data_IF_969457809486
#
_entry.id   IF_969457809486
#
_cell.length_a   1.000
_cell.length_b   1.000
_cell.length_c   1.000
_cell.angle_alpha   90.00
_cell.angle_beta   90.00
_cell.angle_gamma   90.00
#
_symmetry.space_group_name_H-M   'P 1'
#
loop_
_entity.id
_entity.type
_entity.pdbx_description
1 polymer ?
#
# COMPACT_ATOMS: atom_id res chain seq x y z
N UNK A 1 -22.74 9.77 -13.87
CA UNK A 1 -22.74 9.43 -11.92
C UNK A 1 -21.76 10.90 -11.64
N UNK A 2 -21.86 12.20 -11.65
CA UNK A 2 -21.30 12.55 -11.27
C UNK A 2 -21.15 13.03 -9.97
N UNK A 3 -20.78 12.31 -8.81
CA UNK A 3 -20.17 12.33 -7.48
C UNK A 3 -18.50 13.34 -7.04
N UNK A 4 -19.23 14.06 -6.31
CA UNK A 4 -17.71 14.21 -5.74
C UNK A 4 -17.08 12.94 -5.22
N UNK A 5 -15.40 12.84 -5.51
CA UNK A 5 -14.42 12.09 -5.16
C UNK A 5 -14.81 11.39 -3.55
N UNK A 6 -15.09 12.56 -2.77
CA UNK A 6 -15.36 12.62 -1.25
C UNK A 6 -16.85 11.70 -0.79
N UNK A 7 -17.65 11.64 -1.94
CA UNK A 7 -19.08 10.94 -1.47
C UNK A 7 -18.31 9.39 -2.02
N UNK A 8 -17.36 8.68 -2.25
CA UNK A 8 -16.61 7.44 -2.64
C UNK A 8 -16.62 6.73 -0.94
N UNK A 9 -16.23 7.79 -0.19
CA UNK A 9 -15.63 7.33 1.45
C UNK A 9 -16.92 6.69 1.90
N UNK A 10 -18.14 7.03 1.36
CA UNK A 10 -19.77 7.16 2.31
C UNK A 10 -20.56 6.05 1.61
N UNK A 11 -19.82 5.98 0.61
CA UNK A 11 -20.82 4.51 -0.16
C UNK A 11 -21.11 2.88 0.50
N UNK A 12 -21.94 3.09 1.34
CA UNK A 12 -22.43 1.32 1.39
C UNK A 12 -22.19 0.59 0.28
N UNK A 13 -21.77 -0.83 0.33
CA UNK A 13 -21.51 -1.68 -0.82
C UNK A 13 -22.47 -2.65 -0.44
N UNK A 14 -23.51 -3.02 -1.34
CA UNK A 14 -24.59 -3.90 -1.31
C UNK A 14 -25.18 -4.79 -2.62
N UNK A 15 -25.51 -5.71 -2.29
CA UNK A 15 -26.01 -6.58 -3.53
C UNK A 15 -24.31 -7.71 -3.51
N UNK A 16 -24.99 -8.99 -3.92
CA UNK A 16 -24.09 -10.23 -4.16
C UNK A 16 -23.30 -10.56 -3.25
N UNK A 17 -21.69 -10.54 -3.11
CA UNK A 17 -20.81 -10.81 -2.25
C UNK A 17 -21.12 -9.93 -0.73
N UNK A 18 -21.71 -8.84 -0.88
CA UNK A 18 -21.57 -8.08 0.33
C UNK A 18 -23.06 -8.10 1.25
N UNK A 19 -24.28 -9.03 0.96
CA UNK A 19 -25.17 -9.34 1.21
C UNK A 19 -24.65 -10.72 2.35
N UNK A 20 -23.40 -10.87 2.50
CA UNK A 20 -23.38 -12.14 3.09
C UNK A 20 -23.42 -11.85 4.35
N UNK A 21 -23.80 -12.55 5.75
CA UNK A 21 -23.79 -12.13 6.73
C UNK A 21 -22.37 -11.95 7.27
N UNK A 22 -21.50 -12.70 7.43
CA UNK A 22 -20.04 -12.81 7.88
C UNK A 22 -19.49 -11.29 7.52
N UNK A 23 -19.39 -11.52 5.95
CA UNK A 23 -18.83 -10.42 5.22
C UNK A 23 -19.39 -8.77 5.68
N UNK A 24 -20.67 -8.94 5.54
CA UNK A 24 -21.71 -7.82 6.15
C UNK A 24 -20.97 -7.12 7.70
N UNK A 25 -20.53 -8.23 8.43
CA UNK A 25 -19.96 -7.82 9.64
C UNK A 25 -19.05 -7.65 10.17
N UNK A 26 -18.28 -7.92 9.20
CA UNK A 26 -16.41 -7.54 8.97
C UNK A 26 -16.59 -5.96 8.27
N UNK A 27 -16.99 -5.75 7.10
CA UNK A 27 -17.58 -4.82 6.20
C UNK A 27 -18.03 -3.43 7.52
N UNK A 28 -19.13 -3.93 8.14
CA UNK A 28 -19.55 -2.95 9.26
C UNK A 28 -18.41 -2.57 9.93
N UNK A 29 -17.95 -3.31 10.39
CA UNK A 29 -16.10 -3.22 11.43
C UNK A 29 -15.27 -2.31 10.35
N UNK A 30 -15.23 -2.50 9.38
CA UNK A 30 -14.14 -1.87 8.73
C UNK A 30 -14.37 -0.23 8.66
N UNK A 31 -15.50 -0.11 8.17
CA UNK A 31 -16.41 1.09 7.48
C UNK A 31 -16.42 1.83 9.22
N UNK A 32 -16.41 1.16 10.06
CA UNK A 32 -16.98 2.70 11.45
C UNK A 32 -15.08 2.50 11.52
N UNK A 33 -13.87 1.38 11.80
CA UNK A 33 -12.61 2.37 11.81
C UNK A 33 -12.39 2.96 10.92
N UNK A 34 -12.94 3.23 9.90
CA UNK A 34 -12.68 4.00 8.36
C UNK A 34 -13.18 5.21 8.82
N UNK A 35 -13.90 5.88 9.25
CA UNK A 35 -14.93 7.16 10.14
C UNK A 35 -14.42 7.55 10.92
N UNK A 36 -13.88 6.73 11.81
CA UNK A 36 -13.04 6.89 12.99
C UNK A 36 -11.76 7.86 12.66
N UNK A 37 -11.02 6.84 12.02
CA UNK A 37 -9.74 7.40 11.23
C UNK A 37 -9.60 8.59 10.77
N UNK A 38 -10.60 8.44 9.45
CA UNK A 38 -10.92 9.55 8.41
C UNK A 38 -11.39 10.75 9.43
N UNK A 39 -11.59 11.12 10.44
CA UNK A 39 -11.71 12.25 11.59
C UNK A 39 -11.21 12.68 11.77
N UNK A 40 -9.97 11.68 12.12
CA UNK A 40 -8.67 12.51 12.86
C UNK A 40 -7.90 12.98 11.69
N UNK A 41 -7.78 12.26 10.78
CA UNK A 41 -6.97 12.85 9.59
C UNK A 41 -7.55 14.41 9.02
N UNK A 42 -8.90 14.26 8.88
CA UNK A 42 -9.80 15.97 8.76
C UNK A 42 -9.47 16.71 9.87
N UNK A 43 -9.64 16.50 10.81
CA UNK A 43 -9.86 17.35 12.16
C UNK A 43 -7.47 17.49 12.19
N UNK A 44 -6.96 16.87 11.62
CA UNK A 44 -5.35 17.53 11.32
C UNK A 44 -5.67 18.49 10.59
N UNK A 45 -5.73 17.99 9.37
CA UNK A 45 -6.28 19.05 8.18
C UNK A 45 -6.35 20.25 8.47
N UNK A 46 -7.77 20.61 8.97
CA UNK A 46 -8.63 21.60 9.54
C UNK A 46 -7.90 22.81 10.82
N UNK A 47 -6.98 22.13 11.51
CA UNK A 47 -6.23 22.56 12.27
C UNK A 47 -4.74 23.28 11.76
N UNK A 48 -3.95 22.66 10.80
CA UNK A 48 -3.48 22.75 9.87
C UNK A 48 -3.27 24.34 8.80
N UNK A 49 -5.06 24.10 8.76
CA UNK A 49 -5.63 25.53 8.04
C UNK A 49 -5.94 26.29 8.42
N UNK A 50 -5.92 26.35 9.80
CA UNK A 50 -6.17 27.48 10.91
C UNK A 50 -4.96 27.65 11.33
N UNK A 51 -3.65 27.20 11.06
CA UNK A 51 -2.24 27.31 11.54
C UNK A 51 -1.56 26.55 12.57
N UNK A 52 -3.22 26.44 13.17
CA UNK A 52 -2.73 25.40 14.39
C UNK A 52 -1.70 24.31 14.75
N UNK A 53 -0.76 24.43 14.95
CA UNK A 53 0.38 22.74 14.31
C UNK A 53 0.55 22.48 15.72
N UNK A 54 -0.13 23.15 17.22
CA UNK A 54 -0.12 21.55 17.95
C UNK A 54 -1.48 20.52 17.57
N UNK A 55 -2.43 21.36 17.19
CA UNK A 55 -3.48 20.17 17.32
C UNK A 55 -3.76 19.52 16.25
N UNK A 56 -2.72 20.21 15.24
CA UNK A 56 -2.50 19.26 13.89
C UNK A 56 -1.71 18.11 14.02
N UNK A 57 -0.62 17.96 14.65
CA UNK A 57 0.33 17.34 15.37
C UNK A 57 -0.15 16.48 16.16
N UNK A 58 -1.15 16.93 17.06
CA UNK A 58 -1.73 15.73 17.76
C UNK A 58 -2.98 14.61 17.54
N UNK A 59 -3.66 15.65 16.56
CA UNK A 59 -4.75 14.68 15.23
C UNK A 59 -3.74 13.73 15.09
N UNK A 60 -2.49 13.83 14.06
CA UNK A 60 -1.59 13.34 12.98
C UNK A 60 -1.13 11.88 14.04
N UNK A 61 -0.73 12.09 15.63
CA UNK A 61 -0.37 10.98 16.43
C UNK A 61 -1.47 10.27 16.99
N UNK A 62 -2.60 10.33 16.60
CA UNK A 62 -3.89 9.81 16.91
C UNK A 62 -3.94 8.89 15.68
N UNK A 63 -4.52 9.67 14.84
CA UNK A 63 -3.84 8.74 12.98
C UNK A 63 -3.40 7.84 13.35
N UNK A 64 -1.79 7.74 13.30
CA UNK A 64 -0.63 7.64 13.61
C UNK A 64 -0.45 5.89 14.30
N UNK A 65 -1.57 6.14 15.38
CA UNK A 65 -1.29 5.06 16.41
C UNK A 65 -3.09 4.58 16.55
N UNK A 66 -4.02 4.68 16.09
CA UNK A 66 -5.29 4.47 15.78
C UNK A 66 -4.85 2.60 15.87
N UNK A 67 -4.22 1.98 15.19
CA UNK A 67 -3.89 0.87 15.32
C UNK A 67 -3.71 -0.39 16.60
N UNK A 68 -2.94 0.63 16.95
CA UNK A 68 -2.30 0.20 18.53
C UNK A 68 -3.25 -0.20 19.51
N UNK A 69 -3.34 -1.42 19.97
CA UNK A 69 -3.91 -2.07 20.91
C UNK A 69 -6.01 -1.05 20.31
N UNK A 70 -6.73 -0.75 19.57
CA UNK A 70 -7.46 -0.49 18.91
C UNK A 70 -8.34 -1.71 19.18
N UNK A 71 -9.74 -2.24 20.06
CA UNK A 71 -10.16 -3.43 20.52
C UNK A 71 -10.86 -3.66 19.09
N UNK A 72 -11.58 -2.45 18.13
CA UNK A 72 -12.23 -2.77 16.66
C UNK A 72 -11.48 -3.43 15.76
N UNK A 73 -9.68 -2.90 15.90
CA UNK A 73 -8.99 -3.66 15.03
C UNK A 73 -8.91 -5.47 15.25
N UNK A 74 -8.20 -5.45 16.63
CA UNK A 74 -8.70 -6.29 17.33
C UNK A 74 -9.94 -7.37 16.20
N UNK A 75 -11.33 -6.98 16.85
CA UNK A 75 -12.48 -7.44 16.06
C UNK A 75 -12.45 -7.62 14.52
N UNK A 76 -12.03 -6.82 13.53
CA UNK A 76 -12.08 -7.12 12.49
C UNK A 76 -11.20 -8.04 12.43
N UNK A 77 -10.07 -8.39 12.86
CA UNK A 77 -9.13 -9.59 12.56
C UNK A 77 -9.46 -11.00 13.02
N UNK A 78 -10.05 -10.84 13.97
CA UNK A 78 -11.08 -11.85 14.11
C UNK A 78 -12.08 -12.24 13.61
N UNK A 79 -12.97 -11.25 13.20
CA UNK A 79 -14.30 -11.61 11.66
C UNK A 79 -13.61 -11.78 10.53
N UNK A 80 -12.26 -11.44 10.47
CA UNK A 80 -11.64 -11.44 9.07
C UNK A 80 -10.97 -13.55 9.35
N UNK A 81 -10.54 -13.81 10.09
CA UNK A 81 -9.68 -14.32 10.33
C UNK A 81 -11.00 -16.18 10.20
N UNK A 82 -11.80 -15.56 10.95
CA UNK A 82 -13.75 -16.61 10.90
C UNK A 82 -13.93 -16.40 9.14
N UNK A 83 -14.06 -15.20 8.87
CA UNK A 83 -14.45 -15.34 7.18
C UNK A 83 -13.36 -16.36 6.29
N UNK A 84 -12.60 -16.17 6.48
CA UNK A 84 -11.13 -16.79 5.98
C UNK A 84 -11.65 -18.16 6.00
N UNK A 85 -11.49 -19.05 7.33
CA UNK A 85 -11.92 -20.57 7.72
C UNK A 85 -12.84 -21.09 7.15
N UNK A 86 -13.89 -20.02 6.76
CA UNK A 86 -15.39 -20.16 6.09
C UNK A 86 -14.72 -20.21 4.97
N UNK A 87 -14.31 -20.15 4.10
CA UNK A 87 -14.18 -19.75 2.43
C UNK A 87 -12.60 -20.33 2.24
N UNK A 88 -12.19 -21.82 2.66
CA UNK A 88 -11.07 -22.46 2.43
C UNK A 88 -10.40 -22.34 0.80
N UNK A 89 -11.21 -22.28 -0.08
CA UNK A 89 -11.38 -22.29 -1.57
C UNK A 89 -11.22 -20.42 -2.13
N UNK A 90 -10.91 -19.88 -1.43
CA UNK A 90 -11.06 -18.11 -1.28
C UNK A 90 -12.53 -17.86 -1.52
N UNK A 91 -12.13 -16.11 -1.45
CA UNK A 91 -14.04 -15.53 -2.03
C UNK A 91 -13.13 -14.42 -2.93
N UNK A 92 -14.18 -13.67 -3.63
CA UNK A 92 -13.88 -13.10 -4.48
C UNK A 92 -13.48 -11.73 -3.45
N UNK A 93 -14.10 -11.40 -2.49
CA UNK A 93 -14.01 -10.25 -1.32
C UNK A 93 -12.08 -10.79 -0.79
N UNK A 94 -11.69 -11.59 -0.52
CA UNK A 94 -10.61 -12.50 -0.45
C UNK A 94 -9.60 -11.93 -1.08
N UNK A 95 -9.63 -12.03 -2.43
CA UNK A 95 -9.04 -12.21 -3.01
C UNK A 95 -8.40 -10.71 -3.88
N UNK A 96 -9.37 -9.93 -3.73
CA UNK A 96 -9.76 -8.33 -4.05
C UNK A 96 -8.91 -7.80 -2.56
N UNK A 97 -9.27 -8.00 -1.68
CA UNK A 97 -8.48 -7.45 -0.10
C UNK A 97 -6.71 -7.80 -0.33
N UNK A 98 -6.82 -8.96 -0.98
CA UNK A 98 -4.83 -9.40 -0.67
C UNK A 98 -4.43 -8.62 -2.42
N UNK A 99 -4.65 -7.87 -3.08
CA UNK A 99 -4.02 -7.60 -4.09
C UNK A 99 -3.21 -6.12 -3.88
N UNK A 100 -3.45 -5.66 -2.93
CA UNK A 100 -3.05 -4.32 -2.94
C UNK A 100 -1.76 -4.70 -1.68
N UNK A 101 -1.86 -5.75 -1.29
CA UNK A 101 -0.74 -6.39 -0.06
C UNK A 101 -0.11 -6.87 -0.80
N UNK A 102 0.02 -7.34 -1.69
CA UNK A 102 1.10 -8.18 -2.03
C UNK A 102 2.60 -7.97 -1.89
N UNK A 103 2.78 -6.78 -2.63
CA UNK A 103 4.03 -6.04 -2.62
C UNK A 103 4.68 -5.54 -1.28
N UNK A 104 3.85 -6.49 -0.01
CA UNK A 104 4.01 -6.80 1.00
C UNK A 104 3.74 -7.77 1.84
N UNK A 105 3.91 -8.97 1.20
CA UNK A 105 3.03 -10.29 1.35
C UNK A 105 4.69 -11.35 0.66
N UNK A 106 5.06 -12.08 1.44
CA UNK A 106 6.40 -13.22 1.26
C UNK A 106 5.56 -13.80 -0.37
N UNK A 107 6.37 -14.00 -1.13
CA UNK A 107 6.17 -14.78 -2.24
C UNK A 107 5.74 -16.15 -1.73
N UNK A 108 6.13 -16.68 -1.08
CA UNK A 108 5.65 -17.82 -0.07
C UNK A 108 4.40 -18.01 -0.03
N UNK A 109 3.83 -17.25 0.68
CA UNK A 109 2.39 -16.54 1.33
C UNK A 109 1.43 -16.26 0.22
N UNK A 110 1.70 -15.59 -0.12
CA UNK A 110 1.20 -15.19 -1.78
C UNK A 110 0.83 -16.38 -2.69
N UNK A 111 1.77 -17.25 -3.24
CA UNK A 111 1.69 -18.78 -3.94
C UNK A 111 0.42 -19.66 -2.88
N UNK A 112 0.76 -19.93 -1.82
CA UNK A 112 -0.04 -20.59 -1.00
C UNK A 112 -1.79 -19.86 -1.06
N UNK A 113 -1.72 -19.10 -1.37
CA UNK A 113 -3.20 -18.50 -1.07
C UNK A 113 -3.38 -18.74 -2.47
N UNK A 114 -3.11 -18.19 -3.20
CA UNK A 114 -3.74 -18.45 -4.72
C UNK A 114 -3.76 -20.34 -5.21
N UNK A 115 -2.96 -20.66 -4.47
CA UNK A 115 -3.22 -22.46 -4.73
C UNK A 115 -4.35 -23.00 -3.98
N UNK A 116 -4.90 -22.30 -3.09
CA UNK A 116 -6.22 -22.52 -2.39
C UNK A 116 -7.57 -21.82 -3.28
N UNK A 117 -7.33 -20.94 -4.13
CA UNK A 117 -8.19 -20.61 -5.26
C UNK A 117 -9.28 -21.53 -6.23
N UNK A 118 -10.65 -20.97 -5.77
CA UNK A 118 -11.26 -22.09 -7.05
C UNK A 118 -10.83 -21.80 -8.39
N UNK A 119 -11.16 -22.90 -9.00
CA UNK A 119 -10.85 -22.07 -10.68
C UNK A 119 -11.37 -20.97 -11.35
N UNK A 120 -12.79 -20.72 -10.90
CA UNK A 120 -13.57 -19.92 -11.25
C UNK A 120 -13.34 -18.90 -10.54
N UNK A 121 -12.33 -18.59 -9.43
CA UNK A 121 -11.83 -17.29 -8.81
C UNK A 121 -10.54 -17.11 -9.49
N UNK A 122 -9.60 -18.19 -10.11
CA UNK A 122 -8.23 -18.36 -10.96
C UNK A 122 -8.49 -17.70 -11.90
N UNK A 123 -9.55 -17.85 -13.09
CA UNK A 123 -9.69 -17.22 -14.18
C UNK A 123 -10.48 -16.11 -14.09
N UNK A 124 -10.89 -15.82 -12.98
CA UNK A 124 -11.70 -14.24 -13.01
C UNK A 124 -10.83 -13.28 -13.27
N UNK A 125 -10.91 -12.32 -13.34
CA UNK A 125 -10.45 -10.74 -14.04
C UNK A 125 -9.51 -10.56 -12.73
N UNK A 126 -9.82 -10.71 -11.40
CA UNK A 126 -8.97 -10.44 -10.24
C UNK A 126 -7.98 -11.84 -9.71
N UNK A 127 -8.40 -13.01 -10.10
CA UNK A 127 -7.89 -13.59 -9.97
C UNK A 127 -6.60 -13.95 -10.95
N UNK A 128 -6.77 -13.28 -12.41
CA UNK A 128 -5.58 -13.11 -13.18
C UNK A 128 -4.85 -11.88 -13.04
N UNK A 129 -4.84 -11.01 -12.50
CA UNK A 129 -4.55 -9.49 -11.93
C UNK A 129 -3.61 -10.18 -10.62
N UNK A 130 -3.90 -11.10 -9.98
CA UNK A 130 -3.32 -11.45 -8.46
C UNK A 130 -2.06 -11.98 -9.25
N UNK A 131 -2.63 -13.33 -10.44
CA UNK A 131 -1.06 -13.88 -10.64
C UNK A 131 -0.24 -13.26 -11.50
N UNK A 132 -0.42 -12.06 -12.25
CA UNK A 132 -0.21 -11.31 -12.85
C UNK A 132 1.11 -10.44 -11.96
N UNK A 133 0.13 -10.04 -10.92
CA UNK A 133 1.24 -9.02 -9.51
C UNK A 133 2.32 -10.48 -9.06
N UNK A 134 1.93 -11.50 -8.79
CA UNK A 134 2.80 -12.78 -8.25
C UNK A 134 3.82 -12.31 -8.99
N UNK A 135 3.79 -12.66 -10.83
CA UNK A 135 4.70 -13.33 -11.58
C UNK A 135 5.83 -11.79 -11.27
N UNK A 136 5.29 -10.70 -11.43
CA UNK A 136 5.81 -9.69 -11.31
C UNK A 136 7.01 -9.51 -9.93
N UNK A 137 6.43 -10.13 -9.05
CA UNK A 137 7.13 -10.29 -7.31
C UNK A 137 8.41 -11.62 -7.70
N UNK A 138 7.96 -12.52 -8.18
CA UNK A 138 8.94 -13.43 -8.37
C UNK A 138 10.05 -13.15 -9.58
N UNK A 139 9.96 -11.83 -10.18
CA UNK A 139 10.88 -11.39 -11.29
C UNK A 139 11.68 -10.16 -10.62
N UNK A 140 11.38 -9.47 -9.56
CA UNK A 140 11.55 -9.05 -8.39
C UNK A 140 12.08 -9.43 -7.37
N UNK A 141 12.43 -10.87 -7.26
CA UNK A 141 12.77 -11.90 -5.66
C UNK A 141 14.37 -11.50 -5.58
N UNK A 142 14.18 -11.52 -4.20
CA UNK A 142 16.14 -11.32 -4.08
C UNK A 142 17.23 -12.59 -4.99
N UNK A 143 18.01 -11.74 -5.02
CA UNK A 143 19.19 -12.91 -6.00
C UNK A 143 18.71 -12.92 -7.83
N UNK A 144 17.97 -12.46 -7.82
CA UNK A 144 16.76 -11.90 -9.58
C UNK A 144 17.78 -10.76 -10.15
N UNK A 145 18.07 -10.91 -11.42
CA UNK A 145 18.83 -9.41 -12.15
C UNK A 145 16.97 -8.85 -11.84
N UNK A 146 17.70 -7.72 -11.61
CA UNK A 146 16.38 -6.22 -11.61
C UNK A 146 16.08 -5.64 -13.15
N UNK A 147 15.30 -6.01 -13.54
CA UNK A 147 14.47 -5.41 -14.73
C UNK A 147 15.31 -4.18 -14.83
N UNK A 148 15.25 -3.73 -16.32
CA UNK A 148 16.22 -2.49 -17.24
C UNK A 148 15.23 -1.63 -16.98
N UNK A 149 15.53 -0.66 -16.74
CA UNK A 149 14.60 0.51 -17.07
C UNK A 149 15.24 1.56 -17.38
N UNK A 150 14.88 2.64 -18.16
CA UNK A 150 15.17 3.81 -18.25
C UNK A 150 13.79 4.98 -18.02
N UNK A 151 14.28 6.14 -17.34
CA UNK A 151 13.63 7.00 -16.70
C UNK A 151 14.40 8.60 -17.10
N UNK A 152 12.81 9.40 -17.22
CA UNK A 152 13.56 10.86 -17.01
C UNK A 152 13.71 11.14 -15.38
N UNK A 153 14.55 12.30 -15.53
CA UNK A 153 15.18 13.22 -14.47
C UNK A 153 14.68 14.13 -14.27
N UNK A 154 14.49 15.34 -12.81
CA UNK A 154 13.60 16.04 -12.54
C UNK A 154 14.73 17.06 -13.32
N UNK A 155 15.79 17.08 -14.10
CA UNK A 155 16.61 17.96 -15.01
C UNK A 155 16.51 17.71 -16.27
N UNK A 156 15.45 16.74 -16.95
CA UNK A 156 15.13 16.38 -18.24
C UNK A 156 16.23 15.92 -18.69
N UNK A 157 17.04 14.91 -18.27
CA UNK A 157 18.02 14.05 -18.81
C UNK A 157 17.23 12.43 -18.45
N UNK A 158 18.30 11.71 -19.10
CA UNK A 158 17.57 9.93 -18.95
C UNK A 158 18.61 9.62 -18.43
N UNK A 159 18.12 8.35 -17.17
CA UNK A 159 18.58 7.74 -16.58
C UNK A 159 18.67 6.43 -16.94
N UNK A 160 19.77 5.49 -17.17
CA UNK A 160 19.35 3.94 -17.29
C UNK A 160 20.50 3.20 -16.52
N UNK A 161 19.69 1.70 -16.26
CA UNK A 161 20.64 0.62 -15.43
C UNK A 161 21.69 0.36 -15.52
N UNK A 162 22.27 0.48 -17.55
CA UNK A 162 23.18 0.64 -17.72
C UNK A 162 24.35 1.55 -16.70
N UNK A 163 24.20 2.91 -16.58
CA UNK A 163 24.59 3.93 -15.76
C UNK A 163 25.45 3.46 -14.48
N UNK A 164 24.80 2.59 -13.82
CA UNK A 164 25.14 2.41 -12.70
C UNK A 164 25.98 0.44 -12.74
N UNK A 165 26.58 0.19 -13.98
CA UNK A 165 26.89 -0.73 -14.41
C UNK A 165 28.37 -0.99 -13.25
N UNK A 166 28.17 -1.92 -12.35
CA UNK A 166 29.89 -2.26 -11.06
C UNK A 166 29.56 -1.43 -10.12
N UNK A 167 28.45 -0.72 -9.64
CA UNK A 167 28.10 -0.06 -8.35
C UNK A 167 26.84 -0.82 -7.64
N UNK A 168 26.57 -0.13 -6.68
CA UNK A 168 25.31 -0.77 -6.12
C UNK A 168 24.23 0.46 -6.45
N UNK A 169 23.19 -0.14 -6.56
CA UNK A 169 21.88 1.11 -6.77
C UNK A 169 20.68 0.62 -5.86
N UNK A 170 20.57 1.88 -5.04
CA UNK A 170 19.49 1.70 -4.44
C UNK A 170 18.58 2.76 -4.73
N UNK A 171 17.60 1.90 -5.07
CA UNK A 171 15.84 2.66 -6.07
C UNK A 171 14.98 2.54 -4.73
N UNK A 172 14.73 3.67 -4.44
CA UNK A 172 13.20 4.16 -3.39
C UNK A 172 11.77 4.61 -4.23
N UNK A 173 11.39 4.81 -3.67
CA UNK A 173 9.98 5.47 -4.10
C UNK A 173 9.67 6.56 -2.84
N UNK A 174 9.66 7.80 -3.66
CA UNK A 174 9.72 8.79 -3.02
C UNK A 174 8.50 9.98 -3.14
N UNK A 175 8.07 10.44 -2.26
CA UNK A 175 6.55 10.90 -2.42
C UNK A 175 6.59 12.19 -1.24
N UNK A 176 5.85 13.07 -1.52
CA UNK A 176 5.90 14.35 0.36
C UNK A 176 4.77 13.77 1.27
N UNK A 177 4.80 12.53 1.29
CA UNK A 177 4.18 12.11 2.35
C UNK A 177 5.10 12.02 3.82
N UNK A 178 4.61 12.24 5.46
CA UNK A 178 5.56 12.13 6.37
C UNK A 178 6.09 10.91 6.34
N UNK A 179 6.09 9.47 5.58
CA UNK A 179 6.86 8.52 5.70
C UNK A 179 8.19 8.45 5.01
N UNK A 180 7.85 9.19 3.69
CA UNK A 180 8.86 9.61 2.44
C UNK A 180 9.73 10.71 3.15
N UNK A 181 9.63 11.19 3.52
CA UNK A 181 10.68 12.48 4.44
C UNK A 181 11.56 11.83 5.91
N UNK A 182 10.46 10.78 6.32
CA UNK A 182 11.21 10.32 7.19
C UNK A 182 12.44 9.31 6.74
N UNK A 183 11.89 8.67 5.68
CA UNK A 183 12.57 7.74 5.16
C UNK A 183 13.92 8.36 4.39
N UNK A 184 13.81 9.53 3.91
CA UNK A 184 14.54 10.57 3.31
C UNK A 184 16.26 10.81 3.76
N UNK A 185 15.86 11.24 5.07
CA UNK A 185 16.84 11.24 5.98
C UNK A 185 18.04 9.80 6.35
N UNK A 186 17.14 8.66 6.34
CA UNK A 186 18.01 7.44 6.63
C UNK A 186 18.55 7.19 5.16
N UNK A 187 18.18 7.29 4.12
CA UNK A 187 18.68 7.63 3.14
C UNK A 187 19.83 8.00 2.36
N UNK A 188 19.63 9.28 3.22
CA UNK A 188 20.77 10.51 3.17
C UNK A 188 21.77 9.57 3.89
N UNK A 189 21.49 9.62 5.04
CA UNK A 189 22.79 9.11 6.25
C UNK A 189 23.37 7.69 5.78
N UNK A 190 23.02 6.52 4.69
CA UNK A 190 23.26 5.57 4.32
C UNK A 190 24.04 6.23 2.80
N UNK A 191 24.02 6.86 2.32
CA UNK A 191 24.28 7.40 1.35
C UNK A 191 25.31 7.83 1.73
N UNK A 192 25.63 8.84 2.23
CA UNK A 192 26.61 9.87 2.78
C UNK A 192 27.62 8.50 3.52
N UNK A 193 27.39 7.42 4.08
CA UNK A 193 28.21 6.39 4.80
C UNK A 193 28.53 5.42 3.79
N UNK A 194 28.42 5.14 2.09
CA UNK A 194 28.74 4.11 1.49
C UNK A 194 28.68 4.64 -0.03
N UNK A 195 28.50 6.08 -0.26
CA UNK A 195 29.29 6.76 -1.46
C UNK A 195 30.68 6.36 -1.95
N UNK A 196 31.71 6.67 -1.32
CA UNK A 196 32.85 6.00 -1.79
C UNK A 196 33.10 4.62 -1.73
N UNK A 197 32.08 3.83 -0.96
CA UNK A 197 32.14 2.51 -1.69
C UNK A 197 31.44 1.89 -3.09
N UNK A 198 31.33 2.97 -3.37
CA UNK A 198 29.95 2.82 -4.51
C UNK A 198 28.58 2.87 -4.84
N UNK A 199 28.22 3.03 -3.74
CA UNK A 199 26.32 3.16 -3.31
C UNK A 199 26.22 4.38 -3.90
N UNK A 200 25.36 4.17 -5.32
CA UNK A 200 24.62 5.29 -5.92
C UNK A 200 22.72 5.34 -5.58
N UNK A 201 22.01 6.12 -5.53
CA UNK A 201 20.87 6.05 -4.66
C UNK A 201 20.05 7.42 -5.83
N UNK A 202 18.77 6.30 -5.83
CA UNK A 202 17.81 7.11 -6.96
C UNK A 202 16.39 7.07 -6.57
N UNK A 203 15.94 8.18 -6.14
CA UNK A 203 14.78 8.17 -5.65
C UNK A 203 13.70 8.63 -7.16
N UNK A 204 12.93 7.79 -7.30
CA UNK A 204 11.56 7.26 -7.75
C UNK A 204 10.65 8.11 -7.54
N UNK A 205 9.61 8.90 -8.19
CA UNK A 205 8.41 9.77 -7.81
C UNK A 205 7.38 9.56 -9.41
N UNK A 206 6.16 9.48 -8.94
CA UNK A 206 4.95 9.22 -10.04
C UNK A 206 5.12 10.76 -10.87
N UNK A 207 5.31 12.01 -10.41
CA UNK A 207 4.64 12.76 -10.72
C UNK A 207 6.00 14.21 -10.67
N UNK A 208 6.73 14.65 -11.94
CA UNK A 208 7.97 15.72 -11.67
C UNK A 208 7.28 16.71 -11.58
N UNK A 209 5.56 17.06 -11.41
CA UNK A 209 5.13 17.95 -11.67
C UNK A 209 5.01 18.65 -9.97
N UNK A 210 5.25 17.52 -8.79
CA UNK A 210 5.10 17.35 -7.40
C UNK A 210 6.18 18.45 -6.82
N UNK A 211 7.28 18.44 -7.58
CA UNK A 211 8.83 18.78 -7.24
C UNK A 211 9.30 20.09 -8.03
N UNK A 212 9.10 20.72 -8.46
CA UNK A 212 8.42 22.12 -9.08
C UNK A 212 7.39 22.93 -9.03
#
# INVERSE_FOLDING_TARGET
MTGSTDAIYYCRLGGGIYDEPMLSSLLAVDDSLGRVRGRYLENAREASERNDTAASREWGRKFNRFYNGNPGVERKDMLRKAYEAANPHGSLYLLIDRIPKLSYTPAKEARRFYKTLSEGLKTSYFGQMYADCMARMEQLAEGKPAPDFTLATTEDRTVAKADFKGRYLLLYHWGLCPGSIHIDRQVSDLFEKYKDKGLQVVGLTESIAAIR
#
